data_IF_586243319951
#
_entry.id   IF_586243319951
#
_cell.length_a   1.000
_cell.length_b   1.000
_cell.length_c   1.000
_cell.angle_alpha   90.00
_cell.angle_beta   90.00
_cell.angle_gamma   90.00
#
_symmetry.space_group_name_H-M   'P 1'
#
loop_
_entity.id
_entity.type
_entity.pdbx_description
1 polymer ?
#
# COMPACT_ATOMS: atom_id res chain seq x y z
N UNK A 1 -10.58 28.11 0.88
CA UNK A 1 -10.56 27.86 -0.51
C UNK A 1 -9.02 27.55 -1.47
N UNK A 2 -8.79 26.39 -1.09
CA UNK A 2 -6.57 26.00 -1.38
C UNK A 2 -6.65 25.41 -2.53
N UNK A 3 -7.43 24.44 -3.07
CA UNK A 3 -7.42 24.13 -4.31
C UNK A 3 -8.47 24.71 -5.38
N UNK A 4 -7.69 25.26 -5.89
CA UNK A 4 -8.38 26.30 -7.09
C UNK A 4 -6.96 26.87 -8.41
N UNK A 5 -6.84 26.15 -9.26
CA UNK A 5 -6.31 26.74 -10.11
C UNK A 5 -5.90 25.32 -11.17
N UNK A 6 -5.53 24.39 -10.77
CA UNK A 6 -4.46 23.37 -11.25
C UNK A 6 -5.74 22.35 -11.55
N UNK A 7 -5.29 21.60 -13.13
CA UNK A 7 -5.94 20.01 -13.12
C UNK A 7 -5.11 19.46 -11.89
N UNK A 8 -6.17 19.26 -11.13
CA UNK A 8 -5.67 18.05 -10.20
C UNK A 8 -6.09 16.32 -10.66
N UNK A 9 -5.10 15.70 -11.46
CA UNK A 9 -5.38 14.63 -11.63
C UNK A 9 -5.82 14.10 -10.38
N UNK A 10 -7.24 13.69 -10.40
CA UNK A 10 -7.53 12.61 -9.33
C UNK A 10 -7.47 11.27 -9.58
N UNK A 11 -6.96 10.61 -9.36
CA UNK A 11 -6.71 8.81 -9.60
C UNK A 11 -7.75 8.33 -8.91
N UNK A 12 -8.58 7.81 -9.99
CA UNK A 12 -9.76 6.48 -9.83
C UNK A 12 -9.85 6.34 -7.78
N UNK A 13 -10.86 6.84 -7.23
CA UNK A 13 -10.92 6.05 -5.73
C UNK A 13 -11.04 4.89 -5.30
N UNK A 14 -11.07 4.10 -6.14
CA UNK A 14 -10.91 2.99 -5.70
C UNK A 14 -9.58 2.45 -5.75
N UNK A 15 -8.70 2.91 -6.40
CA UNK A 15 -7.13 2.27 -6.21
C UNK A 15 -6.44 2.73 -5.24
N UNK A 16 -6.78 4.16 -4.83
CA UNK A 16 -6.59 4.74 -3.99
C UNK A 16 -6.43 4.40 -2.64
N UNK A 17 -7.45 4.14 -2.04
CA UNK A 17 -7.97 3.53 -1.26
C UNK A 17 -7.50 2.10 -0.57
N UNK A 18 -7.98 1.36 -1.88
CA UNK A 18 -7.23 -0.20 -1.87
C UNK A 18 -5.91 0.14 -1.39
N UNK A 19 -5.13 0.88 -1.95
CA UNK A 19 -3.60 0.60 -1.43
C UNK A 19 -3.43 1.33 0.28
N UNK A 20 -4.18 1.78 0.07
CA UNK A 20 -4.08 2.76 1.50
C UNK A 20 -4.21 1.49 2.97
N UNK A 21 -5.57 0.80 2.59
CA UNK A 21 -5.95 -0.63 3.14
C UNK A 21 -5.06 -1.46 3.31
N UNK A 22 -4.39 -1.85 2.24
CA UNK A 22 -3.24 -2.91 1.69
C UNK A 22 -1.96 -2.36 2.77
N UNK A 23 -1.52 -1.15 2.91
CA UNK A 23 -0.44 -0.46 3.75
C UNK A 23 -0.78 -1.11 5.02
N UNK A 24 -2.02 -0.30 5.77
CA UNK A 24 -2.60 -0.71 7.01
C UNK A 24 -2.30 -1.73 7.63
N UNK A 25 -3.38 -2.98 6.52
CA UNK A 25 -3.08 -4.45 6.95
C UNK A 25 -1.92 -5.33 6.81
N UNK A 26 -0.76 -4.31 6.12
CA UNK A 26 0.71 -5.10 6.14
C UNK A 26 1.27 -4.15 7.09
N UNK A 27 1.23 -3.06 8.15
CA UNK A 27 1.50 -3.26 9.22
C UNK A 27 1.08 -3.30 10.54
N UNK A 28 -0.51 -3.86 10.16
CA UNK A 28 -0.64 -4.81 11.31
C UNK A 28 -0.31 -6.28 11.74
N UNK A 29 -0.19 -7.04 10.01
CA UNK A 29 0.47 -8.39 10.10
C UNK A 29 2.24 -8.26 10.34
N UNK A 30 2.69 -6.88 9.99
CA UNK A 30 4.41 -7.27 10.66
C UNK A 30 4.31 -6.61 12.56
N UNK A 31 3.06 -6.02 12.88
CA UNK A 31 3.11 -5.68 14.34
C UNK A 31 2.23 -7.05 15.33
N UNK A 32 1.88 -8.21 14.39
CA UNK A 32 1.42 -9.21 15.01
C UNK A 32 2.79 -9.99 14.74
N UNK A 33 3.80 -9.99 14.14
CA UNK A 33 5.15 -10.51 14.07
C UNK A 33 5.25 -11.84 12.97
N UNK A 34 4.43 -11.44 12.52
CA UNK A 34 4.80 -12.62 10.98
C UNK A 34 5.56 -11.77 9.80
N UNK A 35 5.94 -12.76 9.57
CA UNK A 35 7.19 -12.93 8.24
C UNK A 35 6.66 -12.04 7.09
N UNK A 36 6.89 -10.62 6.75
CA UNK A 36 6.69 -10.36 5.62
C UNK A 36 6.22 -10.79 5.04
N UNK A 37 6.67 -12.16 3.62
CA UNK A 37 6.23 -12.74 2.76
C UNK A 37 5.24 -13.23 3.18
N UNK A 38 5.00 -13.66 4.34
CA UNK A 38 3.90 -14.05 4.46
C UNK A 38 2.11 -13.42 4.32
N UNK A 39 2.37 -12.26 4.96
CA UNK A 39 1.62 -11.22 4.99
C UNK A 39 1.41 -10.80 3.79
N UNK A 40 2.13 -10.88 2.83
CA UNK A 40 2.07 -10.40 1.50
C UNK A 40 1.57 -11.33 0.59
N UNK A 41 1.95 -12.36 0.88
CA UNK A 41 0.92 -13.55 0.41
C UNK A 41 -0.62 -13.47 0.77
N UNK A 42 -0.76 -13.48 1.91
CA UNK A 42 -2.02 -13.56 2.29
C UNK A 42 -3.06 -11.89 2.06
N UNK A 43 -2.55 -10.83 1.95
CA UNK A 43 -2.78 -9.50 1.43
C UNK A 43 -3.14 -9.76 -0.43
N UNK A 44 -2.44 -10.61 -0.85
CA UNK A 44 -2.31 -10.69 -2.11
C UNK A 44 -3.52 -11.30 -2.33
N UNK A 45 -4.30 -12.52 -1.69
CA UNK A 45 -5.02 -13.46 -2.30
C UNK A 45 -6.36 -12.43 -1.43
N UNK A 46 -6.45 -11.91 -0.56
CA UNK A 46 -7.47 -10.78 -0.07
C UNK A 46 -7.64 -9.86 -1.06
N UNK A 47 -6.82 -9.11 -1.76
CA UNK A 47 -7.57 -8.53 -2.54
C UNK A 47 -7.23 -8.87 -3.86
N UNK A 48 -7.11 -10.06 -4.35
CA UNK A 48 -6.90 -10.52 -6.06
C UNK A 48 -6.11 -10.14 -6.71
N UNK A 49 -4.62 -9.38 -5.95
CA UNK A 49 -3.58 -9.20 -6.33
C UNK A 49 -2.50 -9.81 -6.88
N UNK A 50 -1.56 -9.62 -7.99
CA UNK A 50 -0.51 -10.31 -7.65
C UNK A 50 0.72 -10.28 -6.85
N UNK A 51 1.75 -10.88 -6.20
CA UNK A 51 2.11 -10.77 -4.91
C UNK A 51 3.50 -9.32 -5.42
N UNK A 52 3.73 -9.33 -6.40
CA UNK A 52 4.62 -8.42 -7.50
C UNK A 52 4.07 -6.61 -6.70
N UNK A 53 2.75 -6.70 -7.34
CA UNK A 53 1.89 -5.89 -7.05
C UNK A 53 1.65 -5.15 -5.22
N UNK A 54 1.49 -6.18 -4.92
CA UNK A 54 1.83 -5.64 -3.37
C UNK A 54 2.86 -5.51 -2.46
N UNK A 55 3.88 -6.07 -3.10
CA UNK A 55 5.39 -5.90 -2.92
C UNK A 55 5.70 -4.90 -3.43
N UNK A 56 5.19 -3.47 -4.23
CA UNK A 56 5.31 -2.59 -4.95
C UNK A 56 4.40 -1.60 -3.85
N UNK A 57 3.42 -1.91 -3.71
CA UNK A 57 2.55 -1.27 -2.52
C UNK A 57 3.37 -0.82 -1.40
N UNK A 58 3.87 -2.36 -0.79
CA UNK A 58 4.26 -2.11 0.74
C UNK A 58 5.49 -1.85 0.64
N UNK A 59 6.39 -1.52 -0.57
CA UNK A 59 7.70 -0.91 -0.65
C UNK A 59 8.35 -0.17 0.35
N UNK A 60 7.42 1.38 0.01
CA UNK A 60 7.80 2.17 1.33
C UNK A 60 7.96 2.31 2.59
N UNK A 61 7.13 1.11 3.03
CA UNK A 61 7.68 0.49 4.61
C UNK A 61 8.57 -0.26 4.80
N UNK A 62 8.80 -0.69 4.10
CA UNK A 62 9.96 -1.92 4.08
C UNK A 62 11.22 -1.46 3.80
N UNK A 63 11.09 -0.88 2.84
CA UNK A 63 12.69 0.54 2.50
C UNK A 63 12.25 1.83 2.63
N UNK A 64 12.45 2.17 4.13
CA UNK A 64 12.14 3.90 3.71
C UNK A 64 13.40 4.02 3.01
N UNK A 65 12.81 5.36 2.54
CA UNK A 65 13.76 6.04 1.79
C UNK A 65 14.66 6.64 2.81
N UNK A 66 16.04 6.32 2.16
CA UNK A 66 17.27 6.69 2.85
C UNK A 66 17.66 8.51 2.32
N UNK A 67 16.82 9.42 1.41
CA UNK A 67 16.72 10.11 1.58
C UNK A 67 14.91 10.79 1.54
N UNK A 68 15.63 11.98 2.73
CA UNK A 68 14.08 13.09 2.91
C UNK A 68 14.78 14.32 2.86
#
# INVERSE_FOLDING_TARGET
>A
KEYGGANIYVPSYKGTFRNYDILKEYEEGIKLGKPSPVVIREIAAKHNLSYNSVCAITKELREPSLFE
#
